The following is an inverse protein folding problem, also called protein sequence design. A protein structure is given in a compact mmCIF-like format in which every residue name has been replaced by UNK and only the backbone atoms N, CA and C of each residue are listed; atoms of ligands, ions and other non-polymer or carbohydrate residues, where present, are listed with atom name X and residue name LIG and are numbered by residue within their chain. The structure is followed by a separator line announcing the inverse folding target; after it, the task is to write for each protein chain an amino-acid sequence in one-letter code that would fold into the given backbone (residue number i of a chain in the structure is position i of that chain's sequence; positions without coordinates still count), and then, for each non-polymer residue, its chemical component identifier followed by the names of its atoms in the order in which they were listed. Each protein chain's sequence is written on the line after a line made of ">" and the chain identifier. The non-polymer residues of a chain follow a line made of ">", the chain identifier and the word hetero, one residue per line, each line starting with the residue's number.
data_IF_271192260323
#
_entry.id   IF_271192260323
#
_cell.length_a   1.000
_cell.length_b   1.000
_cell.length_c   1.000
_cell.angle_alpha   90.00
_cell.angle_beta   90.00
_cell.angle_gamma   90.00
#
_symmetry.space_group_name_H-M   'P 1'
#
loop_
_entity.id
_entity.type
_entity.pdbx_description
1 polymer ?
#
# COMPACT_ATOMS: atom_id res chain seq x y z
N UNK A 1 47.99 -65.77 18.41
CA UNK A 1 47.10 -65.29 17.42
C UNK A 1 46.68 -64.34 18.09
N UNK A 2 46.47 -63.53 17.12
CA UNK A 2 45.66 -61.86 17.71
C UNK A 2 44.53 -61.56 16.79
N UNK A 3 43.31 -61.57 16.87
CA UNK A 3 42.31 -61.27 15.92
C UNK A 3 41.86 -59.68 16.84
N UNK A 4 42.53 -58.93 15.88
CA UNK A 4 42.27 -57.31 15.67
C UNK A 4 40.84 -57.34 15.24
N UNK A 5 39.74 -56.86 16.04
CA UNK A 5 38.41 -56.48 15.19
C UNK A 5 38.50 -55.06 15.09
N UNK A 6 37.49 -54.76 13.41
CA UNK A 6 37.70 -53.82 13.08
C UNK A 6 36.56 -53.26 13.59
N UNK A 7 36.44 -51.76 14.27
CA UNK A 7 35.04 -51.45 14.48
C UNK A 7 35.13 -50.11 13.77
N UNK A 8 34.26 -50.23 12.15
CA UNK A 8 33.89 -49.04 11.63
C UNK A 8 33.30 -48.13 12.15
N UNK A 9 33.50 -46.77 12.88
CA UNK A 9 32.67 -46.08 13.31
C UNK A 9 31.40 -45.32 11.92
N UNK A 10 30.34 -45.84 11.30
CA UNK A 10 29.50 -44.83 10.73
C UNK A 10 29.31 -43.85 11.30
N UNK A 11 29.68 -42.70 10.41
CA UNK A 11 28.70 -41.35 11.77
C UNK A 11 28.06 -40.80 10.10
N UNK A 12 26.79 -41.53 10.75
CA UNK A 12 25.63 -40.24 9.77
C UNK A 12 25.64 -39.29 10.63
N UNK A 13 25.59 -38.53 9.13
CA UNK A 13 25.34 -37.22 9.17
C UNK A 13 23.87 -36.81 8.92
N UNK A 14 23.52 -36.43 10.30
CA UNK A 14 22.30 -36.05 10.29
C UNK A 14 21.97 -34.41 9.47
N UNK A 15 22.06 -34.49 8.02
CA UNK A 15 21.73 -33.02 7.61
C UNK A 15 20.32 -32.66 8.23
N UNK A 16 20.48 -31.21 9.04
CA UNK A 16 19.10 -31.12 9.80
C UNK A 16 18.97 -30.02 8.31
N UNK A 17 18.00 -30.56 7.95
CA UNK A 17 16.94 -29.59 6.93
C UNK A 17 16.47 -28.75 7.53
N UNK A 18 16.81 -27.39 8.17
CA UNK A 18 16.16 -26.46 8.54
C UNK A 18 15.61 -25.92 7.19
N UNK A 19 14.36 -25.74 7.81
CA UNK A 19 13.17 -25.12 7.04
C UNK A 19 13.55 -23.82 6.65
N UNK A 20 13.15 -23.59 5.46
CA UNK A 20 13.98 -22.06 4.73
C UNK A 20 13.08 -21.38 5.13
N UNK A 21 13.75 -20.44 5.88
CA UNK A 21 12.47 -19.56 6.60
C UNK A 21 11.54 -18.99 5.25
N UNK A 22 10.64 -18.81 5.76
CA UNK A 22 9.76 -18.15 4.15
C UNK A 22 10.71 -17.02 3.31
N UNK A 23 11.35 -17.05 2.66
CA UNK A 23 11.65 -15.18 3.08
C UNK A 23 10.58 -14.45 2.73
N UNK A 24 10.63 -13.36 4.02
CA UNK A 24 9.76 -12.36 3.18
C UNK A 24 9.67 -11.46 2.69
N UNK A 25 8.72 -10.76 2.36
CA UNK A 25 8.59 -9.66 1.14
C UNK A 25 9.88 -8.83 1.14
N UNK A 26 10.40 -8.49 0.46
CA UNK A 26 11.59 -7.50 0.00
C UNK A 26 11.19 -6.52 -0.09
N UNK A 27 11.67 -4.85 0.67
CA UNK A 27 11.05 -3.67 -0.30
C UNK A 27 11.43 -4.03 -1.30
N UNK A 28 12.34 -4.09 -2.21
CA UNK A 28 12.23 -3.62 -4.16
C UNK A 28 11.17 -4.63 -4.03
N UNK A 29 10.46 -5.83 -4.19
CA UNK A 29 9.29 -6.24 -4.16
C UNK A 29 8.27 -6.21 -3.69
N UNK A 30 8.14 -5.52 -2.42
CA UNK A 30 6.58 -4.36 -2.22
C UNK A 30 6.65 -3.14 -3.08
N UNK A 31 7.63 -2.53 -3.78
CA UNK A 31 7.44 -1.80 -4.24
C UNK A 31 6.80 -1.64 -5.94
N UNK A 32 7.70 -2.65 -6.04
CA UNK A 32 6.71 -3.62 -7.33
C UNK A 32 5.45 -3.65 -7.15
N UNK A 33 5.14 -3.72 -6.06
CA UNK A 33 3.58 -4.71 -6.23
C UNK A 33 2.77 -3.07 -5.88
N UNK A 34 2.69 -2.64 -5.06
CA UNK A 34 2.25 -1.72 -4.60
C UNK A 34 2.28 -0.29 -5.53
N UNK A 35 3.46 -0.37 -6.41
CA UNK A 35 3.90 1.05 -7.19
C UNK A 35 2.69 1.41 -8.43
N UNK A 36 2.32 0.15 -8.66
CA UNK A 36 0.80 0.85 -9.90
C UNK A 36 -0.24 1.11 -8.92
N UNK A 37 -0.46 0.86 -8.05
CA UNK A 37 -1.43 1.27 -7.15
C UNK A 37 -1.36 2.88 -6.54
N UNK A 38 -0.09 2.98 -6.31
CA UNK A 38 0.36 4.53 -5.98
C UNK A 38 0.61 5.88 -6.93
N UNK A 39 0.54 4.95 -8.25
CA UNK A 39 0.28 5.70 -9.98
C UNK A 39 -0.71 6.48 -9.74
N UNK A 40 -1.96 5.67 -9.94
CA UNK A 40 -3.30 5.67 -9.82
C UNK A 40 -3.32 7.81 -9.21
N UNK A 41 -2.84 7.58 -8.18
CA UNK A 41 -2.96 9.12 -7.46
C UNK A 41 -2.58 10.01 -8.35
N UNK A 42 -1.86 9.80 -9.13
CA UNK A 42 -0.92 10.78 -10.01
C UNK A 42 -1.93 11.49 -11.29
N UNK A 43 -2.90 12.00 -11.02
CA UNK A 43 -4.13 12.38 -11.72
C UNK A 43 -3.80 12.46 -13.29
N UNK A 44 -2.94 13.24 -13.44
CA UNK A 44 -2.50 13.92 -14.82
C UNK A 44 -1.59 13.01 -15.52
N UNK A 45 -1.35 11.95 -14.67
CA UNK A 45 -0.32 11.00 -16.15
C UNK A 45 -0.77 9.34 -15.63
N UNK A 46 -2.06 9.16 -14.57
CA UNK A 46 -2.39 7.48 -14.24
C UNK A 46 -3.02 7.27 -15.38
N UNK A 47 -2.56 5.72 -15.94
CA UNK A 47 -3.37 4.85 -16.41
C UNK A 47 -4.84 4.82 -16.44
N UNK A 48 -5.40 3.95 -16.83
CA UNK A 48 -6.44 3.16 -16.49
C UNK A 48 -6.93 2.75 -15.06
N UNK A 49 -7.66 3.42 -14.50
CA UNK A 49 -8.08 2.84 -12.88
C UNK A 49 -8.33 1.77 -12.80
N UNK A 50 -9.38 0.97 -13.17
CA UNK A 50 -10.21 -0.16 -13.50
C UNK A 50 -9.27 -1.09 -13.17
N UNK A 51 -8.46 -1.32 -14.18
CA UNK A 51 -7.53 -2.09 -15.43
C UNK A 51 -6.62 -2.27 -13.72
N UNK A 52 -6.14 -1.01 -13.61
CA UNK A 52 -4.69 -0.95 -12.47
C UNK A 52 -5.11 -1.89 -11.33
N UNK A 53 -6.55 -1.48 -10.76
CA UNK A 53 -6.82 -1.78 -9.18
C UNK A 53 -7.30 -3.37 -9.59
N UNK A 54 -7.99 -3.82 -10.48
CA UNK A 54 -8.20 -5.25 -11.05
C UNK A 54 -6.62 -6.07 -11.01
N UNK A 55 -5.84 -5.40 -11.81
CA UNK A 55 -4.50 -5.92 -11.52
C UNK A 55 -3.66 -6.21 -10.32
N UNK A 56 -3.34 -4.90 -9.38
CA UNK A 56 -2.99 -4.55 -7.95
C UNK A 56 -3.57 -5.53 -6.80
N UNK A 57 -5.07 -5.38 -6.58
CA UNK A 57 -5.91 -5.82 -5.79
C UNK A 57 -6.53 -7.31 -6.10
N UNK A 58 -6.78 -7.47 -4.73
CA UNK A 58 -7.50 -9.25 -4.59
C UNK A 58 -9.00 -8.77 -4.72
N UNK A 59 -9.67 -9.68 -5.29
CA UNK A 59 -11.25 -9.52 -5.55
C UNK A 59 -12.22 -9.24 -4.39
N UNK A 60 -11.65 -9.77 -3.07
CA UNK A 60 -11.82 -9.39 -2.12
C UNK A 60 -11.18 -8.31 -0.99
N UNK A 61 -10.76 -7.25 -1.32
CA UNK A 61 -9.97 -5.96 -1.11
C UNK A 61 -10.45 -5.49 -0.18
N UNK A 62 -9.92 -4.99 0.62
CA UNK A 62 -10.78 -4.07 1.65
C UNK A 62 -9.61 -2.69 1.99
N UNK A 63 -10.62 -1.25 1.97
CA UNK A 63 -9.73 -0.53 2.39
C UNK A 63 -10.45 -0.14 3.70
N UNK A 64 -9.98 0.54 4.30
CA UNK A 64 -10.27 0.80 6.00
C UNK A 64 -10.01 2.37 6.21
N UNK A 65 -10.89 3.53 6.76
CA UNK A 65 -10.27 4.60 7.42
C UNK A 65 -10.26 4.49 9.17
N UNK A 66 -11.27 3.56 9.13
CA UNK A 66 -11.51 3.25 10.99
C UNK A 66 -12.43 1.92 10.74
N UNK A 67 -12.95 2.04 12.17
CA UNK A 67 -13.85 0.84 12.91
C UNK A 67 -15.17 0.69 12.94
N UNK A 68 -15.65 2.37 12.26
CA UNK A 68 -17.33 2.21 12.56
C UNK A 68 -17.78 1.40 11.39
N UNK A 69 -19.17 1.09 11.20
CA UNK A 69 -19.70 0.78 9.98
C UNK A 69 -19.89 1.92 8.80
N UNK A 70 -19.45 1.64 7.79
CA UNK A 70 -18.64 2.30 6.32
C UNK A 70 -17.71 2.96 6.24
N UNK A 71 -16.46 2.47 7.13
CA UNK A 71 -15.57 2.83 7.00
C UNK A 71 -14.70 2.37 6.64
N UNK A 72 -15.26 0.91 6.50
CA UNK A 72 -14.54 -0.36 4.99
C UNK A 72 -15.20 0.10 3.88
N UNK A 73 -14.66 -0.05 2.69
CA UNK A 73 -15.00 -0.53 1.07
C UNK A 73 -14.44 -1.32 0.31
N UNK A 74 -15.12 -2.01 -0.65
CA UNK A 74 -14.40 -3.19 -1.59
C UNK A 74 -13.68 -2.70 -2.61
N UNK A 75 -13.41 -2.98 -3.16
CA UNK A 75 -12.91 -2.73 -4.22
C UNK A 75 -13.13 -2.03 -5.53
N UNK A 76 -14.94 -2.40 -5.89
CA UNK A 76 -15.34 -1.45 -6.35
C UNK A 76 -16.02 -0.14 -6.02
N UNK A 77 -16.10 -0.09 -4.96
CA UNK A 77 -15.79 1.37 -4.23
C UNK A 77 -14.74 2.08 -4.30
N UNK A 78 -13.84 1.54 -4.28
CA UNK A 78 -12.53 1.95 -4.62
C UNK A 78 -12.16 2.51 -6.03
N UNK A 79 -12.33 1.79 -6.71
CA UNK A 79 -12.51 1.90 -8.67
C UNK A 79 -13.29 3.33 -8.54
N UNK A 80 -14.21 3.28 -7.82
CA UNK A 80 -15.48 4.85 -7.82
C UNK A 80 -14.84 5.76 -7.33
N UNK A 81 -14.56 5.93 -6.29
CA UNK A 81 -13.52 6.88 -5.51
C UNK A 81 -12.05 7.66 -5.82
N UNK A 82 -11.55 6.42 -6.64
CA UNK A 82 -10.20 6.97 -7.45
C UNK A 82 -10.82 7.11 -8.87
N UNK A 83 -11.57 6.80 -8.89
CA UNK A 83 -11.81 7.38 -10.43
C UNK A 83 -12.42 8.84 -10.64
N UNK A 84 -12.91 8.84 -10.02
CA UNK A 84 -13.68 10.44 -9.38
C UNK A 84 -12.93 11.70 -9.14
N UNK A 85 -11.21 11.14 -8.85
CA UNK A 85 -10.15 12.13 -7.87
C UNK A 85 -10.07 13.21 -9.17
N UNK A 86 -9.91 12.98 -10.36
CA UNK A 86 -9.41 13.61 -12.08
C UNK A 86 -10.52 15.02 -11.44
N UNK A 87 -11.88 14.74 -11.21
CA UNK A 87 -13.08 15.57 -11.19
C UNK A 87 -12.83 17.00 -9.63
N UNK A 88 -12.44 16.31 -8.71
CA UNK A 88 -12.52 17.14 -7.74
C UNK A 88 -10.92 17.26 -7.42
N UNK A 89 -9.62 17.01 -8.41
CA UNK A 89 -8.65 17.50 -7.42
C UNK A 89 -7.73 17.09 -9.00
N UNK A 90 -7.86 17.61 -9.70
CA UNK A 90 -7.19 17.57 -11.19
C UNK A 90 -5.87 17.24 -11.03
N UNK A 91 -5.10 17.76 -10.75
CA UNK A 91 -3.48 17.99 -9.97
C UNK A 91 -3.01 16.89 -9.41
N UNK A 92 -3.87 16.47 -8.43
CA UNK A 92 -3.50 15.20 -7.33
C UNK A 92 -1.96 14.52 -7.70
N UNK A 93 -1.67 14.76 -7.05
CA UNK A 93 -0.27 13.67 -6.81
C UNK A 93 0.16 13.10 -5.34
N UNK A 94 0.69 11.88 -5.47
CA UNK A 94 1.06 11.08 -4.33
C UNK A 94 2.18 10.72 -4.34
N UNK A 95 3.44 11.24 -3.70
CA UNK A 95 4.74 10.97 -3.83
C UNK A 95 5.34 9.64 -2.49
N UNK A 96 5.56 9.30 -2.58
CA UNK A 96 6.04 7.81 -1.75
C UNK A 96 7.03 8.30 -0.90
N UNK A 97 7.81 8.92 0.28
CA UNK A 97 9.16 9.11 0.69
C UNK A 97 8.80 8.00 1.90
N UNK A 98 8.85 6.69 2.06
CA UNK A 98 8.88 5.84 2.75
C UNK A 98 8.12 4.28 2.80
N UNK A 99 9.26 3.80 2.52
CA UNK A 99 8.53 2.24 2.53
C UNK A 99 9.16 0.75 3.36
N UNK A 100 8.57 0.43 4.82
CA UNK A 100 8.62 -0.16 5.18
C UNK A 100 8.33 -1.40 5.20
N UNK A 101 8.72 -2.77 5.61
CA UNK A 101 8.18 -4.34 5.49
C UNK A 101 8.27 -4.71 6.56
N UNK A 102 7.24 -5.54 6.99
CA UNK A 102 7.47 -6.63 7.97
C UNK A 102 6.47 -7.52 7.98
N UNK A 103 6.97 -8.96 7.42
CA UNK A 103 6.36 -10.08 7.01
C UNK A 103 5.49 -9.17 5.78
N UNK A 104 4.56 -9.66 5.38
CA UNK A 104 3.09 -9.48 4.38
C UNK A 104 2.75 -8.19 4.90
N UNK A 105 3.38 -7.09 5.18
CA UNK A 105 2.84 -5.96 5.37
C UNK A 105 3.70 -5.27 4.97
N UNK A 106 3.37 -3.98 4.26
CA UNK A 106 3.82 -2.98 3.59
C UNK A 106 3.32 -1.36 3.87
N UNK A 107 4.31 -1.04 4.84
CA UNK A 107 3.93 0.43 5.72
C UNK A 107 4.52 1.19 4.59
N UNK A 108 3.75 2.34 4.15
CA UNK A 108 4.04 3.37 3.30
C UNK A 108 3.46 4.66 3.78
N UNK A 109 4.56 5.85 3.94
CA UNK A 109 4.35 7.18 4.18
C UNK A 109 4.62 7.99 2.95
N UNK A 110 3.43 8.80 2.41
CA UNK A 110 3.72 9.39 1.18
C UNK A 110 3.17 10.83 1.78
N UNK A 111 3.74 11.61 0.74
CA UNK A 111 3.01 13.37 0.88
C UNK A 111 1.77 13.10 -0.57
N UNK A 112 0.66 13.70 -0.41
CA UNK A 112 -0.18 14.07 -1.26
C UNK A 112 -0.95 15.84 -1.36
N UNK A 113 -0.39 16.13 -2.79
CA UNK A 113 -0.68 17.35 -3.04
C UNK A 113 -1.78 17.34 -3.89
N UNK A 114 -2.66 18.67 -3.70
CA UNK A 114 -3.36 19.08 -5.06
C UNK A 114 -4.14 20.10 -4.93
N UNK A 115 -4.84 20.74 -5.81
CA UNK A 115 -5.67 21.47 -5.81
C UNK A 115 -6.85 21.42 -6.47
N UNK A 116 -8.09 21.49 -5.06
CA UNK A 116 -9.77 21.31 -5.45
C UNK A 116 -10.01 22.22 -6.59
N UNK A 117 -11.26 21.54 -7.48
CA UNK A 117 -11.45 21.99 -8.60
C UNK A 117 -12.84 22.60 -7.73
N UNK A 118 -13.11 22.80 -6.64
CA UNK A 118 -14.19 23.01 -6.24
C UNK A 118 -14.69 22.88 -4.96
N UNK A 119 -15.57 22.85 -4.19
CA UNK A 119 -16.18 22.44 -2.86
C UNK A 119 -15.00 21.19 -2.20
N UNK A 120 -14.14 21.25 -1.70
CA UNK A 120 -14.08 20.45 -1.03
C UNK A 120 -13.95 20.17 0.50
N UNK A 121 -14.78 19.17 1.24
CA UNK A 121 -15.26 18.65 2.18
C UNK A 121 -16.01 19.73 3.07
N UNK A 122 -17.00 20.52 2.78
CA UNK A 122 -16.95 21.39 3.26
C UNK A 122 -16.37 23.55 3.47
N UNK A 123 -15.35 23.09 2.41
CA UNK A 123 -14.18 24.24 2.59
C UNK A 123 -14.57 24.93 0.93
N UNK A 124 -14.99 26.24 0.89
CA UNK A 124 -15.66 26.84 -0.78
C UNK A 124 -14.13 26.86 -1.47
N UNK A 125 -14.35 26.78 -2.55
CA UNK A 125 -12.84 26.87 -3.81
C UNK A 125 -12.23 28.21 -3.45
N UNK A 126 -11.24 27.78 -3.00
CA UNK A 126 -9.99 29.15 -2.96
C UNK A 126 -8.98 29.08 -4.17
N UNK A 127 -8.83 28.49 -4.98
CA UNK A 127 -7.65 28.02 -5.97
C UNK A 127 -6.14 27.84 -4.94
N UNK A 128 -6.70 27.68 -3.70
CA UNK A 128 -5.09 27.18 -3.07
C UNK A 128 -5.05 25.80 -3.44
N UNK A 129 -3.73 25.04 -3.27
CA UNK A 129 -2.99 23.80 -3.53
C UNK A 129 -2.93 23.33 -1.64
N UNK A 130 -3.61 22.17 -1.65
CA UNK A 130 -2.23 21.63 -0.02
C UNK A 130 -1.93 20.48 -0.14
N UNK A 131 -0.71 20.02 0.70
CA UNK A 131 0.22 19.53 1.15
C UNK A 131 -0.29 18.26 2.54
N UNK A 132 -0.63 17.11 2.31
CA UNK A 132 -0.68 16.50 4.10
C UNK A 132 0.43 14.93 3.88
N UNK A 133 0.16 14.87 4.64
CA UNK A 133 1.16 13.36 4.99
C UNK A 133 -0.14 12.20 4.96
N UNK A 134 -0.19 11.20 4.45
CA UNK A 134 -0.88 9.96 4.06
C UNK A 134 0.07 8.85 4.85
N UNK A 135 -0.43 7.61 5.57
CA UNK A 135 0.18 7.02 5.70
C UNK A 135 -0.84 5.53 5.77
N UNK A 136 -0.20 4.84 4.70
CA UNK A 136 -1.12 3.64 4.46
C UNK A 136 -0.44 2.37 5.21
N UNK A 137 -1.10 1.14 5.66
CA UNK A 137 -0.51 0.18 5.95
C UNK A 137 -1.56 -0.91 5.53
N UNK A 138 -0.52 -1.61 4.33
CA UNK A 138 -1.36 -2.83 3.09
C UNK A 138 -0.45 -4.38 3.41
N UNK A 139 -1.62 -4.88 3.69
CA UNK A 139 -1.25 -6.26 3.29
C UNK A 139 -1.42 -6.98 1.70
N UNK A 140 -0.11 -8.09 2.10
CA UNK A 140 0.27 -8.54 0.61
C UNK A 140 -0.43 -10.06 0.65
N UNK A 141 -1.11 -10.13 0.29
CA UNK A 141 -1.17 -11.42 -0.40
C UNK A 141 -1.43 -12.01 -1.95
N UNK A 142 -0.66 -13.19 -1.76
CA UNK A 142 -0.40 -14.03 -3.23
C UNK A 142 -0.28 -13.03 -4.22
N UNK A 143 1.05 -11.88 -4.50
CA UNK A 143 1.28 -10.64 -4.61
C UNK A 143 0.33 -9.56 -5.14
N UNK A 144 -0.43 -9.25 -4.58
CA UNK A 144 -1.63 -8.16 -4.48
C UNK A 144 -1.81 -7.46 -3.10
N UNK A 145 -2.24 -6.47 -3.32
CA UNK A 145 -2.80 -5.79 -1.98
C UNK A 145 -4.34 -6.60 -1.79
N UNK A 146 -4.27 -6.90 -0.39
CA UNK A 146 -5.56 -7.56 0.18
C UNK A 146 -6.39 -6.93 1.11
N UNK A 147 -5.24 -5.90 1.76
CA UNK A 147 -6.55 -4.80 2.71
C UNK A 147 -5.25 -3.86 2.93
N UNK A 148 -5.83 -2.40 3.13
CA UNK A 148 -5.72 -1.09 3.25
C UNK A 148 -5.84 -1.10 4.18
N UNK A 149 -5.30 -0.74 5.46
CA UNK A 149 -5.67 0.79 6.42
C UNK A 149 -4.84 1.49 5.83
N UNK A 150 -5.97 2.90 5.91
CA UNK A 150 -5.58 4.32 5.12
C UNK A 150 -5.72 5.47 6.02
N UNK A 151 -3.94 6.29 6.20
CA UNK A 151 -5.22 7.80 6.60
C UNK A 151 -4.27 8.65 6.04
N UNK A 152 -5.45 9.56 6.12
CA UNK A 152 -4.79 11.31 5.71
C UNK A 152 -4.70 11.93 6.36
N UNK A 153 -3.75 13.04 6.42
CA UNK A 153 -4.26 14.66 7.09
C UNK A 153 -4.91 15.50 6.91
N UNK A 154 -6.38 15.15 6.52
CA UNK A 154 -7.13 15.84 6.01
C UNK A 154 -7.52 17.44 6.68
N UNK A 155 -7.14 17.04 7.97
CA UNK A 155 -7.29 18.33 8.99
C UNK A 155 -6.73 19.29 8.82
N UNK A 156 -5.32 18.99 8.37
CA UNK A 156 -4.25 20.11 7.92
C UNK A 156 -4.11 20.27 6.49
N UNK A 157 -4.84 19.60 5.28
CA UNK A 157 -5.18 19.90 4.05
C UNK A 157 -6.03 20.75 4.25
N UNK A 158 -7.21 21.35 5.10
CA UNK A 158 -8.70 21.68 5.10
C UNK A 158 -7.95 23.23 5.71
N UNK A 159 -6.97 22.89 6.60
CA UNK A 159 -6.41 24.41 7.27
C UNK A 159 -6.05 24.78 6.39
N UNK A 160 -4.99 24.57 5.24
CA UNK A 160 -4.13 25.11 4.08
C UNK A 160 -5.22 26.13 3.10
N UNK A 161 -5.81 25.43 2.83
CA UNK A 161 -7.30 25.32 1.87
C UNK A 161 -8.21 26.89 2.84
N UNK A 162 -8.08 26.74 3.84
CA UNK A 162 -9.27 28.17 4.78
C UNK A 162 -8.52 29.02 4.92
N UNK A 163 -7.06 28.75 4.77
CA UNK A 163 -5.96 30.39 5.56
C UNK A 163 -6.54 31.32 4.65
N UNK A 164 -5.83 32.48 5.63
CA UNK A 164 -6.33 33.45 4.43
C UNK A 164 -5.29 34.50 3.40
#
# INVERSE_FOLDING_TARGET
>A
MSKLAYFAIVAAMLAANAPAAAQGLSEPKAREIIGPWYSLFNVVTRGDVKAIQEQVLTADYESCSGYLPGECWGRDTSIKVVSNFSNSIPDMKFDIKEVLVVGDRVVVRGEVTGTPAGELFGVPHTGKSFRMMAIDIQTIRDGKIAKTFHMENWLSALGQLRAK
#
